data_IF_024634678083
#
_entry.id   IF_024634678083
#
_cell.length_a   1.000
_cell.length_b   1.000
_cell.length_c   1.000
_cell.angle_alpha   90.00
_cell.angle_beta   90.00
_cell.angle_gamma   90.00
#
_symmetry.space_group_name_H-M   'P 1'
#
loop_
_entity.id
_entity.type
_entity.pdbx_description
1 polymer ?
#
# COMPACT_ATOMS: atom_id res chain seq x y z
N UNK A 1 -15.86 -56.17 28.51
CA UNK A 1 -15.35 -56.41 27.54
C UNK A 1 -16.00 -56.21 25.96
N UNK A 2 -17.52 -55.74 26.12
CA UNK A 2 -18.47 -55.66 25.53
C UNK A 2 -18.85 -53.71 25.60
N UNK A 3 -17.57 -52.98 25.66
CA UNK A 3 -18.12 -51.06 25.82
C UNK A 3 -17.49 -49.92 24.95
N UNK A 4 -16.49 -50.90 24.49
CA UNK A 4 -15.20 -50.24 23.95
C UNK A 4 -15.93 -49.67 22.34
N UNK A 5 -16.79 -50.53 21.93
CA UNK A 5 -17.26 -50.52 20.00
C UNK A 5 -18.06 -49.03 19.92
N UNK A 6 -18.80 -48.81 21.05
CA UNK A 6 -20.26 -48.03 21.02
C UNK A 6 -19.74 -46.34 20.62
N UNK A 7 -18.21 -46.46 21.61
CA UNK A 7 -17.37 -44.94 21.73
C UNK A 7 -16.79 -44.25 20.25
N UNK A 8 -16.39 -45.71 20.17
CA UNK A 8 -15.32 -45.53 18.46
C UNK A 8 -16.76 -44.67 17.24
N UNK A 9 -17.79 -45.56 17.48
CA UNK A 9 -18.51 -45.17 16.10
C UNK A 9 -19.72 -43.87 16.66
N UNK A 10 -19.84 -43.01 17.80
CA UNK A 10 -20.40 -42.04 18.01
C UNK A 10 -19.44 -40.90 17.07
N UNK A 11 -17.87 -41.25 17.61
CA UNK A 11 -16.54 -39.89 17.43
C UNK A 11 -16.63 -39.87 15.77
N UNK A 12 -17.36 -40.93 15.05
CA UNK A 12 -17.27 -41.13 13.46
C UNK A 12 -18.40 -40.01 12.58
N UNK A 13 -19.65 -39.95 13.34
CA UNK A 13 -21.02 -39.33 13.16
C UNK A 13 -20.69 -38.00 13.24
N UNK A 14 -20.12 -37.30 14.43
CA UNK A 14 -20.05 -35.77 14.62
C UNK A 14 -19.16 -35.80 13.75
N UNK A 15 -18.07 -36.27 12.97
CA UNK A 15 -17.15 -35.75 11.74
C UNK A 15 -17.51 -35.23 10.58
N UNK A 16 -18.40 -36.04 10.45
CA UNK A 16 -19.40 -36.04 9.11
C UNK A 16 -20.38 -35.05 9.10
N UNK A 17 -20.84 -34.48 9.91
CA UNK A 17 -21.97 -33.80 10.00
C UNK A 17 -21.12 -32.35 9.94
N UNK A 18 -20.13 -32.09 10.47
CA UNK A 18 -19.56 -30.86 10.62
C UNK A 18 -19.07 -30.18 8.71
N UNK A 19 -19.16 -31.90 7.80
CA UNK A 19 -18.38 -31.24 6.63
C UNK A 19 -19.74 -30.75 5.52
N UNK A 20 -20.63 -30.49 6.08
CA UNK A 20 -21.91 -30.02 4.83
C UNK A 20 -22.62 -28.97 4.90
N UNK A 21 -21.64 -27.71 6.08
CA UNK A 21 -22.58 -26.79 5.85
C UNK A 21 -20.77 -25.24 5.43
N UNK A 22 -20.28 -26.30 4.86
CA UNK A 22 -19.16 -24.97 3.69
C UNK A 22 -20.29 -24.48 3.28
N UNK A 23 -20.77 -23.30 3.61
CA UNK A 23 -21.21 -22.38 2.60
C UNK A 23 -20.32 -21.74 1.50
N UNK A 24 -19.86 -21.58 0.57
CA UNK A 24 -18.65 -21.31 -0.80
C UNK A 24 -19.01 -19.76 -0.27
N UNK A 25 -18.29 -19.39 0.18
CA UNK A 25 -17.48 -17.91 0.34
C UNK A 25 -17.27 -17.87 -1.11
N UNK A 26 -18.18 -17.34 -2.30
CA UNK A 26 -17.87 -16.39 -3.16
C UNK A 26 -16.73 -15.71 -3.26
N UNK A 27 -15.20 -16.01 -2.94
CA UNK A 27 -14.52 -14.72 -3.10
C UNK A 27 -14.82 -14.28 -4.89
N UNK A 28 -15.85 -12.99 -4.70
CA UNK A 28 -15.46 -12.65 -6.46
C UNK A 28 -14.19 -12.50 -6.40
N UNK A 29 -13.76 -13.40 -7.10
CA UNK A 29 -11.97 -12.43 -8.04
C UNK A 29 -12.34 -11.65 -8.39
N UNK A 30 -11.82 -10.71 -7.59
CA UNK A 30 -11.51 -8.82 -7.68
C UNK A 30 -11.02 -9.39 -8.91
N UNK A 31 -11.69 -9.39 -10.03
CA UNK A 31 -11.46 -9.30 -11.82
C UNK A 31 -10.33 -7.93 -11.19
N UNK A 32 -8.87 -8.28 -11.99
CA UNK A 32 -7.96 -6.88 -11.93
C UNK A 32 -8.58 -6.29 -13.04
N UNK A 33 -9.48 -4.61 -12.16
CA UNK A 33 -9.44 -3.97 -13.05
C UNK A 33 -8.43 -3.09 -13.49
N UNK A 34 -7.61 -3.28 -14.82
CA UNK A 34 -6.93 -2.50 -15.27
C UNK A 34 -6.99 -0.67 -15.12
N UNK A 35 -8.04 0.03 -13.99
CA UNK A 35 -7.82 1.05 -13.80
C UNK A 35 -6.80 1.04 -12.80
N UNK A 36 -5.59 1.19 -13.20
CA UNK A 36 -4.17 1.49 -12.11
C UNK A 36 -4.04 2.42 -11.34
N UNK A 37 -5.09 3.56 -11.78
CA UNK A 37 -5.11 4.81 -11.15
C UNK A 37 -5.94 4.87 -9.91
N UNK A 38 -5.69 5.44 -8.48
CA UNK A 38 -5.96 5.39 -7.49
C UNK A 38 -7.18 6.95 -8.00
N UNK A 39 -8.63 6.53 -7.22
CA UNK A 39 -9.55 7.34 -7.71
C UNK A 39 -9.48 8.56 -7.14
N UNK A 40 -8.70 9.58 -5.86
CA UNK A 40 -8.62 10.54 -4.96
C UNK A 40 -7.28 10.89 -5.24
N UNK A 41 -7.89 11.94 -5.21
CA UNK A 41 -6.50 13.29 -4.57
C UNK A 41 -6.20 13.76 -3.74
N UNK A 42 -6.96 12.81 -2.46
CA UNK A 42 -6.98 12.99 -1.18
C UNK A 42 -5.66 12.37 -0.83
N UNK A 43 -4.52 13.27 -0.09
CA UNK A 43 -3.34 13.02 0.52
C UNK A 43 -3.53 11.66 1.54
N UNK A 44 -4.95 12.04 2.47
CA UNK A 44 -4.76 10.73 3.28
C UNK A 44 -5.16 9.72 3.15
N UNK A 45 -5.68 9.81 2.24
CA UNK A 45 -6.54 8.26 1.31
C UNK A 45 -4.78 7.84 0.41
N UNK A 46 -4.30 8.61 -0.50
CA UNK A 46 -3.09 7.79 -0.97
C UNK A 46 -2.46 7.14 -0.10
N UNK A 47 -1.94 7.94 0.92
CA UNK A 47 -1.02 7.34 2.22
C UNK A 47 -1.92 6.10 2.91
N UNK A 48 -2.95 5.82 3.03
CA UNK A 48 -3.68 4.83 3.80
C UNK A 48 -3.70 3.34 2.54
N UNK A 49 -3.99 4.23 1.20
CA UNK A 49 -3.95 2.91 0.43
C UNK A 49 -2.42 2.64 0.00
N UNK A 50 -1.65 3.13 -0.23
CA UNK A 50 -0.46 3.10 -0.77
C UNK A 50 0.56 2.81 0.12
N UNK A 51 0.95 4.09 0.80
CA UNK A 51 1.80 4.13 1.74
C UNK A 51 1.96 3.77 3.58
N UNK A 52 0.86 3.58 4.06
CA UNK A 52 0.62 3.07 5.33
C UNK A 52 1.33 1.57 5.30
N UNK A 53 1.28 0.59 4.40
CA UNK A 53 1.60 -0.94 4.21
C UNK A 53 2.80 -1.07 4.74
N UNK A 54 3.70 0.18 4.22
CA UNK A 54 5.35 -0.11 4.49
C UNK A 54 5.62 0.74 5.68
N UNK A 55 5.26 2.23 5.44
CA UNK A 55 5.33 3.48 6.63
C UNK A 55 4.70 3.08 7.92
N UNK A 56 4.03 2.42 7.65
CA UNK A 56 2.86 2.03 8.75
C UNK A 56 1.68 3.05 9.07
N UNK A 57 0.67 2.50 9.49
CA UNK A 57 -0.80 3.73 9.69
C UNK A 57 -0.67 5.43 10.78
N UNK A 58 0.90 4.80 11.50
CA UNK A 58 0.96 6.49 12.23
C UNK A 58 2.34 7.00 11.53
N UNK A 59 3.21 6.44 10.47
CA UNK A 59 4.68 6.95 9.88
C UNK A 59 5.07 6.82 10.72
N UNK A 60 5.28 6.14 11.83
CA UNK A 60 6.26 5.21 12.84
C UNK A 60 7.57 4.53 12.07
N UNK A 61 7.20 4.24 10.42
CA UNK A 61 7.98 3.47 9.88
C UNK A 61 8.10 1.67 10.19
N UNK A 62 8.95 0.63 9.87
CA UNK A 62 9.02 -1.02 10.21
C UNK A 62 10.88 -1.15 9.88
N UNK A 63 10.59 -1.98 10.74
CA UNK A 63 11.98 -2.77 10.71
C UNK A 63 11.84 -4.49 10.45
N UNK A 64 12.17 -5.09 9.76
CA UNK A 64 12.34 -6.40 9.83
C UNK A 64 12.86 -7.08 8.18
N UNK A 65 11.76 -7.81 7.35
CA UNK A 65 12.22 -7.90 6.25
C UNK A 65 12.73 -7.00 5.08
N UNK A 66 12.78 -5.62 5.48
CA UNK A 66 13.25 -4.55 5.33
C UNK A 66 13.21 -3.57 6.16
N UNK A 67 13.97 -2.16 5.90
CA UNK A 67 14.10 -1.05 6.64
C UNK A 67 12.77 0.23 5.79
N UNK A 68 12.03 0.73 6.53
CA UNK A 68 10.91 1.37 6.24
C UNK A 68 10.78 2.81 6.70
N UNK A 69 11.76 3.81 6.66
CA UNK A 69 11.61 5.04 7.06
C UNK A 69 10.48 5.50 8.25
N UNK A 70 10.48 5.98 9.23
CA UNK A 70 9.67 6.65 9.64
C UNK A 70 9.70 8.26 9.08
N UNK A 71 8.08 8.59 9.03
CA UNK A 71 7.79 9.88 9.26
C UNK A 71 7.60 10.85 9.83
N UNK A 72 7.09 10.06 10.92
CA UNK A 72 7.29 10.57 12.49
C UNK A 72 8.39 11.30 13.17
N UNK A 73 8.16 12.55 13.33
CA UNK A 73 9.18 13.24 14.03
C UNK A 73 10.51 13.10 12.84
N UNK A 74 9.82 13.27 11.71
CA UNK A 74 11.67 12.77 11.09
C UNK A 74 12.11 14.08 9.92
N UNK A 75 12.85 14.68 10.38
CA UNK A 75 13.80 16.05 9.92
C UNK A 75 13.71 15.91 8.67
N UNK A 76 14.09 15.18 8.04
CA UNK A 76 13.91 14.74 5.95
C UNK A 76 12.53 15.43 5.44
N UNK A 77 11.50 14.90 6.35
CA UNK A 77 10.19 15.67 5.56
C UNK A 77 10.35 17.03 5.87
N UNK A 78 11.09 18.05 5.84
CA UNK A 78 11.44 19.18 5.33
C UNK A 78 11.65 19.83 4.31
N UNK A 79 12.20 18.56 3.58
CA UNK A 79 12.38 19.05 1.88
C UNK A 79 11.67 18.41 1.04
N UNK A 80 10.36 19.40 0.57
CA UNK A 80 9.38 18.55 -0.36
C UNK A 80 9.80 18.34 -1.63
N UNK A 81 11.29 18.79 -2.19
CA UNK A 81 11.67 18.06 -3.60
C UNK A 81 12.12 16.98 -3.34
N UNK A 82 12.88 16.33 -1.95
CA UNK A 82 12.89 14.90 -1.76
C UNK A 82 12.35 14.19 -1.50
N UNK A 83 11.16 14.10 -0.99
CA UNK A 83 10.12 13.40 -0.99
C UNK A 83 9.28 13.40 -2.61
N UNK A 84 9.35 14.28 -3.01
CA UNK A 84 8.90 14.18 -4.52
C UNK A 84 9.65 13.25 -5.18
N UNK A 85 10.88 13.75 -5.57
CA UNK A 85 12.09 12.52 -6.25
C UNK A 85 11.90 10.94 -5.57
N UNK A 86 12.05 10.69 -4.47
CA UNK A 86 11.90 9.77 -3.45
C UNK A 86 10.55 9.02 -4.15
N UNK A 87 9.37 9.61 -4.58
CA UNK A 87 8.43 9.09 -5.30
C UNK A 87 8.11 9.01 -6.47
N UNK A 88 8.86 9.59 -7.51
CA UNK A 88 8.71 9.41 -8.73
C UNK A 88 9.47 8.54 -8.99
N UNK A 89 10.89 8.35 -8.59
CA UNK A 89 12.12 7.15 -8.82
C UNK A 89 12.16 6.29 -8.51
N UNK A 90 11.12 6.38 -6.91
CA UNK A 90 11.78 4.98 -5.96
C UNK A 90 13.14 5.00 -5.12
N UNK A 91 13.10 4.13 -3.92
CA UNK A 91 14.27 3.89 -3.89
C UNK A 91 14.38 2.93 -3.12
N UNK A 92 15.23 1.88 -3.38
CA UNK A 92 15.93 0.55 -3.07
C UNK A 92 14.59 -0.02 -3.27
N UNK A 93 13.91 -0.50 -1.61
CA UNK A 93 12.61 -1.39 -1.79
C UNK A 93 11.35 -0.59 -2.29
N UNK A 94 11.45 0.99 -2.84
CA UNK A 94 10.16 1.71 -2.48
C UNK A 94 10.41 1.95 -4.34
N UNK A 95 9.00 1.05 -4.62
CA UNK A 95 8.80 1.15 -6.03
C UNK A 95 8.56 2.61 -6.85
N UNK A 96 8.96 3.26 -7.68
CA UNK A 96 8.57 4.44 -8.43
C UNK A 96 7.38 4.62 -8.77
N UNK A 97 6.51 5.67 -8.30
CA UNK A 97 5.31 5.91 -8.68
C UNK A 97 4.51 7.04 -9.92
N UNK A 98 5.70 6.85 -10.59
CA UNK A 98 5.23 8.05 -11.62
C UNK A 98 4.98 7.59 -12.76
N UNK A 99 3.92 8.26 -13.61
CA UNK A 99 3.57 8.13 -14.70
C UNK A 99 4.67 6.73 -15.64
N UNK A 100 3.89 5.97 -16.27
CA UNK A 100 5.06 5.11 -17.21
C UNK A 100 4.76 6.02 -18.66
N UNK A 101 6.16 6.32 -18.87
CA UNK A 101 6.12 6.86 -20.70
C UNK A 101 5.89 6.33 -21.67
N UNK A 102 5.47 6.37 -22.76
CA UNK A 102 5.07 5.68 -23.49
C UNK A 102 6.22 4.94 -24.38
N UNK A 103 6.82 3.77 -23.53
CA UNK A 103 7.66 3.18 -24.41
C UNK A 103 8.22 2.82 -23.65
N UNK A 104 8.20 2.83 -22.08
CA UNK A 104 8.83 2.23 -21.02
C UNK A 104 8.42 1.01 -20.64
N UNK A 105 9.32 -0.56 -21.49
CA UNK A 105 8.97 -1.55 -20.90
C UNK A 105 9.81 -1.85 -20.93
N UNK A 106 10.72 -1.19 -19.78
CA UNK A 106 12.20 -1.73 -18.94
C UNK A 106 11.92 -1.64 -17.56
N UNK A 107 10.52 -0.66 -17.08
CA UNK A 107 10.02 -0.60 -15.81
C UNK A 107 9.05 -2.05 -15.36
N UNK A 108 9.81 -2.87 -16.55
CA UNK A 108 8.98 -4.41 -16.05
C UNK A 108 8.57 -4.70 -14.87
N UNK A 109 7.51 -4.48 -13.67
CA UNK A 109 7.16 -4.67 -12.62
C UNK A 109 6.22 -5.98 -12.62
N UNK A 110 6.55 -7.20 -11.98
CA UNK A 110 5.43 -7.96 -12.02
C UNK A 110 3.97 -7.73 -12.02
N UNK A 111 3.67 -6.88 -11.43
CA UNK A 111 2.50 -6.39 -11.31
C UNK A 111 1.81 -5.16 -12.01
N UNK A 112 0.90 -4.80 -12.53
CA UNK A 112 0.70 -3.53 -13.23
C UNK A 112 0.70 -2.52 -12.51
N UNK A 113 1.76 -1.80 -12.55
CA UNK A 113 2.32 -0.71 -11.59
C UNK A 113 1.57 0.42 -11.43
N UNK A 114 0.90 0.52 -10.03
CA UNK A 114 -0.01 1.84 -9.73
C UNK A 114 0.89 3.15 -9.57
N UNK A 115 0.47 3.85 -10.25
CA UNK A 115 1.20 5.15 -10.56
C UNK A 115 0.38 6.51 -10.05
N UNK A 116 1.07 7.52 -9.69
CA UNK A 116 0.30 8.60 -9.01
C UNK A 116 0.39 9.77 -10.10
N UNK A 117 -0.71 11.11 -10.59
CA UNK A 117 -0.57 11.68 -10.78
C UNK A 117 0.28 12.75 -10.40
N UNK A 118 0.95 13.84 -11.08
CA UNK A 118 1.58 15.20 -10.32
C UNK A 118 0.80 15.94 -9.08
N UNK A 119 -0.51 16.03 -9.13
CA UNK A 119 -1.35 16.27 -8.01
C UNK A 119 -1.93 15.60 -6.75
N UNK A 120 -1.35 13.68 -6.77
CA UNK A 120 -1.55 13.22 -6.08
C UNK A 120 -0.66 12.90 -5.13
N UNK A 121 0.59 13.14 -6.11
CA UNK A 121 2.12 13.26 -5.18
C UNK A 121 2.10 14.18 -4.23
N UNK A 122 1.85 15.62 -5.25
CA UNK A 122 1.76 16.88 -4.43
C UNK A 122 1.00 16.49 -3.15
N UNK A 123 -0.15 15.85 -3.46
CA UNK A 123 -0.96 16.10 -2.33
C UNK A 123 -0.39 14.65 -1.13
N UNK A 124 -0.14 14.18 -1.19
CA UNK A 124 0.35 12.72 -0.55
C UNK A 124 1.36 13.09 0.63
N UNK A 125 2.53 14.16 -0.56
CA UNK A 125 3.44 14.89 0.50
C UNK A 125 3.32 15.83 1.25
N UNK A 126 2.21 16.83 1.09
CA UNK A 126 1.66 17.92 1.74
C UNK A 126 0.74 16.78 3.10
N UNK A 127 -0.06 15.77 2.72
CA UNK A 127 -0.18 15.28 4.09
C UNK A 127 0.72 14.79 5.07
N UNK A 128 1.90 14.33 4.52
CA UNK A 128 2.87 13.60 5.34
C UNK A 128 3.45 14.74 5.94
N UNK A 129 3.91 16.03 5.32
CA UNK A 129 4.16 16.96 6.28
C UNK A 129 3.47 17.85 6.61
N UNK A 130 2.49 17.65 7.29
CA UNK A 130 1.51 18.37 8.06
C UNK A 130 0.97 17.40 9.33
N UNK A 131 0.62 15.91 9.21
CA UNK A 131 0.63 14.89 9.85
C UNK A 131 1.97 14.08 10.74
N UNK A 132 1.89 13.22 11.05
CA UNK A 132 2.65 12.88 11.55
C UNK A 132 3.51 13.20 12.89
N UNK A 133 3.55 14.58 13.59
CA UNK A 133 4.05 15.20 14.03
C UNK A 133 5.08 16.63 13.78
N UNK A 134 4.60 16.40 12.17
CA UNK A 134 5.01 17.62 10.96
C UNK A 134 4.53 18.23 10.85
N UNK A 135 5.06 19.85 11.15
CA UNK A 135 3.89 20.95 10.88
C UNK A 135 5.03 22.00 9.79
N UNK A 136 4.80 21.52 8.69
CA UNK A 136 5.76 22.49 7.68
C UNK A 136 4.35 23.08 6.94
N UNK A 137 4.93 24.44 6.66
CA UNK A 137 3.92 25.46 6.21
C UNK A 137 3.49 25.92 5.03
N UNK A 138 4.76 25.20 4.37
CA UNK A 138 4.77 25.54 3.07
C UNK A 138 4.10 23.78 2.18
N UNK A 139 3.57 24.20 1.20
CA UNK A 139 2.75 23.31 0.56
C UNK A 139 3.87 22.98 -1.19
N UNK A 140 4.24 21.52 -1.43
CA UNK A 140 4.83 21.54 -3.01
C UNK A 140 3.49 21.49 -3.34
N UNK A 141 3.36 22.39 -5.06
CA UNK A 141 2.31 21.99 -6.28
C UNK A 141 2.70 21.19 -7.04
N UNK A 142 1.72 20.87 -8.23
CA UNK A 142 1.67 19.57 -8.64
C UNK A 142 2.82 19.89 -9.81
N UNK A 143 2.73 21.78 -10.17
CA UNK A 143 4.09 21.97 -11.52
C UNK A 143 5.32 21.85 -10.61
N UNK A 144 5.14 21.88 -9.26
CA UNK A 144 6.85 21.70 -9.01
C UNK A 144 7.03 20.13 -8.74
N UNK A 145 6.16 19.16 -8.41
CA UNK A 145 6.44 17.87 -8.71
C UNK A 145 6.99 17.55 -10.58
N UNK A 146 5.83 18.21 -11.19
CA UNK A 146 5.86 17.81 -13.17
C UNK A 146 7.57 18.44 -13.30
N UNK A 147 7.65 19.59 -12.58
CA UNK A 147 9.53 19.92 -13.08
C UNK A 147 11.09 18.94 -12.46
N UNK A 148 10.06 18.35 -11.79
CA UNK A 148 11.13 17.13 -10.93
C UNK A 148 10.77 15.72 -11.98
N UNK A 149 10.12 15.66 -13.10
CA UNK A 149 9.99 14.63 -14.02
C UNK A 149 11.26 14.48 -14.53
N UNK A 150 12.17 13.66 -15.32
CA UNK A 150 13.12 13.06 -16.16
C UNK A 150 12.60 13.81 -17.42
#
# INVERSE_FOLDING_TARGET
>A
MKNIDAITAKFIAFAALLLLTSTQAFADSAGIRNDASLKTDSGAQIYAHLCQGCHMPNGQGAIGAGHYPAFAHNPTMSSASYMALTILHGRRNMPAFAPKDPGDSERESFIDPVWLTDEQIASVINYIRTHFGNDYKDTITAAEVKALHP
#
